data_IF_573953641470
#
_entry.id   IF_573953641470
#
_cell.length_a   1.000
_cell.length_b   1.000
_cell.length_c   1.000
_cell.angle_alpha   90.00
_cell.angle_beta   90.00
_cell.angle_gamma   90.00
#
_symmetry.space_group_name_H-M   'P 1'
#
loop_
_entity.id
_entity.type
_entity.pdbx_description
1 polymer ?
#
# COMPACT_ATOMS: atom_id res chain seq x y z
N UNK A 1 0.14 15.87 -21.44
CA UNK A 1 -0.03 16.13 -20.19
C UNK A 1 1.16 15.54 -19.09
N UNK A 2 1.81 16.60 -18.33
CA UNK A 2 3.00 15.58 -17.80
C UNK A 2 2.17 14.63 -16.79
N UNK A 3 3.29 13.18 -17.03
CA UNK A 3 2.64 12.51 -16.32
C UNK A 3 3.04 12.36 -14.87
N UNK A 4 2.37 12.43 -13.75
CA UNK A 4 2.49 12.32 -11.98
C UNK A 4 4.22 12.02 -11.90
N UNK A 5 4.37 12.84 -11.21
CA UNK A 5 5.66 12.41 -10.73
C UNK A 5 5.75 13.09 -9.45
N UNK A 6 5.19 12.23 -8.22
CA UNK A 6 5.25 13.26 -7.00
C UNK A 6 5.75 12.73 -5.92
N UNK A 7 7.19 13.01 -5.41
CA UNK A 7 7.68 12.50 -3.86
C UNK A 7 6.96 12.85 -3.26
N UNK A 8 6.85 11.85 -1.68
CA UNK A 8 5.84 12.51 -0.87
C UNK A 8 6.91 12.01 0.26
N UNK A 9 7.06 13.00 1.51
CA UNK A 9 7.27 12.55 2.32
C UNK A 9 6.36 12.80 3.43
N UNK A 10 6.69 12.00 5.25
CA UNK A 10 6.22 12.35 6.27
C UNK A 10 5.32 13.25 6.62
N UNK A 11 6.13 14.67 5.79
CA UNK A 11 5.41 16.29 6.31
C UNK A 11 3.68 16.11 5.41
N UNK A 12 3.31 15.13 4.46
CA UNK A 12 2.60 15.02 3.05
C UNK A 12 1.65 13.98 3.81
N UNK A 13 2.17 13.33 4.93
CA UNK A 13 0.91 12.36 5.29
C UNK A 13 0.15 12.81 6.40
N UNK A 14 -1.18 12.51 6.71
CA UNK A 14 -1.62 12.10 7.75
C UNK A 14 -1.56 11.26 8.49
N UNK A 15 -1.28 11.42 10.19
CA UNK A 15 -1.33 10.64 10.83
C UNK A 15 -2.36 10.46 12.04
N UNK A 16 -3.02 9.62 12.16
CA UNK A 16 -4.76 9.37 13.30
C UNK A 16 -3.90 8.75 14.49
N UNK A 17 -4.39 8.65 15.57
CA UNK A 17 -4.31 7.48 16.99
C UNK A 17 -5.19 7.12 17.35
N UNK A 18 -5.15 6.02 17.63
CA UNK A 18 -6.63 5.27 18.25
C UNK A 18 -6.23 3.92 19.33
N UNK A 19 -6.77 3.79 20.09
CA UNK A 19 -6.38 3.31 21.29
C UNK A 19 -5.34 1.96 21.35
N UNK A 20 -5.53 2.06 20.11
CA UNK A 20 -4.23 0.29 19.57
C UNK A 20 -2.84 1.13 18.94
N UNK A 21 -2.52 1.87 19.00
CA UNK A 21 -1.49 2.46 17.89
C UNK A 21 -2.10 3.80 17.25
N UNK A 22 -1.32 3.96 16.03
CA UNK A 22 -1.54 4.82 14.94
C UNK A 22 -1.38 4.46 13.83
N UNK A 23 -2.27 5.52 12.59
CA UNK A 23 -2.44 5.00 11.50
C UNK A 23 -1.85 6.62 10.35
N UNK A 24 -1.22 6.13 9.77
CA UNK A 24 -0.35 7.12 8.62
C UNK A 24 -1.09 6.71 7.36
N UNK A 25 -1.64 7.78 7.20
CA UNK A 25 -2.11 7.50 5.31
C UNK A 25 -1.16 8.39 4.93
N UNK A 26 -0.68 7.76 3.81
CA UNK A 26 0.42 7.88 2.75
C UNK A 26 -0.24 8.32 1.30
N UNK A 27 -1.04 7.77 0.69
CA UNK A 27 -2.13 8.26 -0.18
C UNK A 27 -3.61 7.69 -0.04
N UNK A 28 -4.42 8.57 -0.96
CA UNK A 28 -6.26 8.26 -0.86
C UNK A 28 -6.52 8.80 -2.25
N UNK A 29 -7.30 8.00 -2.98
CA UNK A 29 -8.19 8.89 -4.12
C UNK A 29 -8.92 8.54 -4.28
N UNK A 30 -10.38 9.41 -4.97
CA UNK A 30 -9.53 10.61 -5.33
C UNK A 30 -8.84 11.51 -4.62
N UNK A 31 -8.23 12.55 -5.20
CA UNK A 31 -7.42 13.64 -4.37
C UNK A 31 -8.62 14.59 -3.15
N UNK A 32 -8.39 14.57 -2.08
CA UNK A 32 -9.09 14.61 -1.32
C UNK A 32 -10.43 14.60 -0.51
N UNK A 33 -10.52 13.07 -0.93
CA UNK A 33 -11.15 12.38 -0.11
C UNK A 33 -10.88 12.01 1.13
N UNK A 34 -11.80 11.56 1.85
CA UNK A 34 -11.50 11.47 3.52
C UNK A 34 -11.88 9.95 4.03
N UNK A 35 -11.14 9.05 4.77
CA UNK A 35 -11.15 8.21 5.40
C UNK A 35 -12.36 7.74 5.85
N UNK A 36 -12.85 8.78 6.55
CA UNK A 36 -14.61 8.35 7.38
C UNK A 36 -15.32 8.55 6.74
N UNK A 37 -15.62 8.93 5.45
CA UNK A 37 -16.30 8.82 4.57
C UNK A 37 -17.06 7.82 3.68
N UNK A 38 -15.89 6.76 3.83
CA UNK A 38 -15.78 5.41 3.09
C UNK A 38 -16.27 5.83 1.33
N UNK A 39 -15.95 6.55 1.15
CA UNK A 39 -16.18 6.83 -0.79
C UNK A 39 -14.94 6.51 -1.84
N UNK A 40 -13.88 6.70 -0.70
CA UNK A 40 -12.34 6.58 -1.94
C UNK A 40 -12.55 5.61 -2.32
N UNK A 41 -11.77 5.62 -3.69
CA UNK A 41 -11.12 4.40 -4.80
C UNK A 41 -10.64 3.83 -4.16
N UNK A 42 -9.23 4.37 -3.67
CA UNK A 42 -7.77 3.78 -2.84
C UNK A 42 -7.07 4.21 -1.74
N UNK A 43 -6.67 3.77 -1.14
CA UNK A 43 -6.22 4.15 -0.35
C UNK A 43 -5.09 3.72 0.37
N UNK A 44 -3.65 4.07 0.79
CA UNK A 44 -2.41 3.26 1.02
C UNK A 44 -2.38 3.68 2.35
N UNK A 45 -2.04 3.03 3.16
CA UNK A 45 -1.62 3.54 4.65
C UNK A 45 -0.75 2.30 5.67
N UNK A 46 0.21 3.36 6.28
CA UNK A 46 0.99 1.99 7.30
C UNK A 46 0.24 2.38 8.62
N UNK A 47 0.19 1.29 9.78
CA UNK A 47 -0.14 1.04 10.89
C UNK A 47 0.51 0.78 11.64
N UNK A 48 1.09 1.25 12.83
CA UNK A 48 1.45 0.45 14.21
C UNK A 48 0.70 0.15 15.07
N UNK A 49 0.91 -1.02 15.36
CA UNK A 49 -0.46 -1.45 16.13
C UNK A 49 0.46 -2.01 17.44
N UNK A 50 0.48 -1.27 18.21
CA UNK A 50 0.94 -1.60 19.47
C UNK A 50 0.05 -2.45 20.43
N UNK A 51 -1.52 -2.97 20.23
CA UNK A 51 -1.97 -4.10 21.20
C UNK A 51 -1.74 -5.62 21.02
N UNK A 52 -1.37 -6.04 21.67
CA UNK A 52 -1.22 -7.84 21.41
C UNK A 52 -2.56 -8.52 20.64
N UNK A 53 -3.68 -7.79 20.88
CA UNK A 53 -5.03 -8.28 19.79
C UNK A 53 -6.10 -6.85 19.40
N UNK A 54 -5.93 -6.89 18.42
CA UNK A 54 -6.69 -5.99 17.81
C UNK A 54 -7.96 -6.56 16.67
N UNK A 55 -8.70 -5.49 16.55
CA UNK A 55 -10.13 -5.74 15.72
C UNK A 55 -9.88 -4.86 14.51
N UNK A 56 -10.32 -5.50 13.23
CA UNK A 56 -9.96 -4.34 12.02
C UNK A 56 -11.54 -3.86 11.93
N UNK A 57 -11.51 -2.73 11.49
CA UNK A 57 -12.35 -2.04 11.08
C UNK A 57 -13.12 -2.53 9.98
N UNK A 58 -14.87 -3.18 10.07
CA UNK A 58 -15.13 -3.44 8.77
C UNK A 58 -15.39 -2.37 7.90
N UNK A 59 -14.91 -3.10 6.40
CA UNK A 59 -15.02 -2.11 5.16
C UNK A 59 -15.82 -3.00 3.96
N UNK A 60 -16.89 -3.19 4.21
CA UNK A 60 -17.96 -4.52 3.43
C UNK A 60 -17.36 -4.01 2.14
N UNK A 61 -17.25 -2.47 1.46
CA UNK A 61 -17.14 -1.95 0.07
C UNK A 61 -15.87 -2.28 -0.30
N UNK A 62 -15.04 -2.60 0.35
CA UNK A 62 -13.59 -3.00 0.11
C UNK A 62 -12.71 -4.22 0.30
N UNK A 63 -12.28 -4.56 -0.79
CA UNK A 63 -11.08 -5.29 -1.01
C UNK A 63 -9.53 -4.72 -0.52
N UNK A 64 -9.04 -5.39 0.41
CA UNK A 64 -7.80 -4.97 1.27
C UNK A 64 -6.58 -5.81 1.00
N UNK A 65 -5.57 -5.37 1.08
CA UNK A 65 -4.03 -6.01 0.92
C UNK A 65 -3.23 -5.97 2.29
N UNK A 66 -2.67 -6.30 3.14
CA UNK A 66 -1.82 -5.96 3.66
C UNK A 66 -0.90 -6.84 3.93
N UNK A 67 0.37 -6.39 4.04
CA UNK A 67 1.59 -6.93 4.60
C UNK A 67 2.53 -6.36 5.66
N UNK A 68 3.03 -7.10 6.82
CA UNK A 68 3.62 -6.78 7.75
C UNK A 68 4.97 -6.20 7.43
N UNK A 69 5.53 -5.11 7.80
CA UNK A 69 6.51 -4.23 7.63
C UNK A 69 8.37 -4.85 8.82
N UNK A 70 7.45 -4.79 9.82
CA UNK A 70 7.54 -5.25 11.44
C UNK A 70 7.56 -5.70 11.88
N UNK A 71 7.75 -7.27 12.99
CA UNK A 71 6.99 -7.95 13.38
C UNK A 71 6.08 -9.18 12.72
N UNK A 72 5.44 -9.96 13.36
CA UNK A 72 4.16 -10.58 12.40
C UNK A 72 3.65 -11.02 13.49
N UNK A 73 2.23 -11.48 13.13
CA UNK A 73 0.52 -11.19 13.34
C UNK A 73 0.24 -12.64 12.88
N UNK A 74 -0.83 -13.17 13.69
CA UNK A 74 -1.64 -13.81 13.58
C UNK A 74 -2.67 -13.32 12.89
N UNK A 75 -3.50 -13.36 11.88
CA UNK A 75 -4.72 -13.23 11.09
C UNK A 75 -6.32 -14.23 11.20
N UNK A 76 -7.16 -13.44 11.51
CA UNK A 76 -8.35 -14.74 11.66
C UNK A 76 -9.16 -14.02 10.69
N UNK A 77 -10.01 -14.49 10.31
CA UNK A 77 -11.15 -14.12 9.13
C UNK A 77 -12.48 -14.63 9.66
N UNK A 78 -13.06 -14.18 10.14
CA UNK A 78 -14.48 -14.75 10.87
C UNK A 78 -14.05 -16.01 11.66
N UNK A 79 -14.73 -17.25 11.25
CA UNK A 79 -14.67 -18.11 12.38
C UNK A 79 -13.49 -19.59 11.15
N UNK A 80 -12.38 -18.66 10.77
CA UNK A 80 -11.47 -18.94 9.81
C UNK A 80 -10.92 -19.98 10.33
N UNK A 81 -9.74 -20.52 9.80
CA UNK A 81 -8.04 -20.51 10.57
C UNK A 81 -7.58 -19.40 10.86
N UNK A 82 -6.93 -19.53 12.07
CA UNK A 82 -5.51 -18.43 12.05
C UNK A 82 -4.28 -18.59 10.79
N UNK A 83 -4.42 -17.25 10.58
CA UNK A 83 -3.01 -17.07 9.14
C UNK A 83 -1.84 -16.62 9.93
N UNK A 84 -0.87 -17.29 9.89
CA UNK A 84 0.33 -16.63 10.19
C UNK A 84 0.71 -15.23 8.92
N UNK A 85 1.05 -13.94 9.21
CA UNK A 85 1.47 -13.23 8.27
C UNK A 85 2.68 -12.68 8.39
N UNK A 86 3.68 -13.37 8.14
CA UNK A 86 5.08 -12.83 8.35
C UNK A 86 6.12 -11.69 7.27
N UNK A 87 6.54 -10.58 7.80
CA UNK A 87 7.35 -9.80 7.33
C UNK A 87 7.25 -10.06 5.83
N UNK A 88 6.50 -8.83 4.90
CA UNK A 88 6.92 -8.58 3.55
C UNK A 88 6.24 -9.77 2.87
N UNK A 89 5.05 -10.52 3.68
CA UNK A 89 4.32 -11.90 2.51
C UNK A 89 2.93 -10.56 2.58
N UNK A 90 2.41 -10.32 1.02
CA UNK A 90 1.21 -9.88 1.18
C UNK A 90 -0.07 -10.87 1.29
N UNK A 91 -0.80 -10.37 2.12
CA UNK A 91 -2.56 -11.05 1.99
C UNK A 91 -3.77 -10.40 1.83
N UNK A 92 -4.39 -10.92 1.03
CA UNK A 92 -5.69 -10.05 0.35
C UNK A 92 -6.71 -10.99 1.07
N UNK A 93 -7.54 -9.72 1.49
CA UNK A 93 -8.37 -10.56 2.19
C UNK A 93 -10.15 -9.27 1.57
N UNK A 94 -11.26 -10.05 2.20
CA UNK A 94 -12.61 -9.16 1.68
C UNK A 94 -12.84 -8.57 3.20
N UNK A 95 -12.48 -6.80 3.03
CA UNK A 95 -13.37 -6.18 4.22
C UNK A 95 -14.27 -6.22 5.11
N UNK A 96 -15.83 -6.78 3.89
CA UNK A 96 -16.53 -7.46 4.64
C UNK A 96 -16.55 -8.67 5.93
N UNK A 97 -15.45 -9.37 5.84
CA UNK A 97 -15.42 -10.27 7.10
C UNK A 97 -14.71 -9.60 8.06
N UNK A 98 -15.08 -9.82 9.46
CA UNK A 98 -14.48 -9.45 10.72
C UNK A 98 -12.90 -10.02 10.94
N UNK A 99 -12.48 -8.67 10.90
CA UNK A 99 -11.24 -9.59 10.58
C UNK A 99 -10.16 -9.23 12.40
N UNK A 100 -9.50 -10.25 12.72
CA UNK A 100 -8.88 -9.94 14.12
C UNK A 100 -7.48 -10.55 13.97
N UNK A 101 -6.60 -9.74 14.93
CA UNK A 101 -5.14 -9.82 14.76
C UNK A 101 -4.41 -10.12 16.54
N UNK A 102 -3.47 -10.65 16.12
CA UNK A 102 -2.92 -11.24 17.62
C UNK A 102 -1.25 -11.04 17.20
N UNK A 103 -0.63 -10.16 17.96
CA UNK A 103 0.88 -9.84 17.23
C UNK A 103 0.73 -8.01 17.02
N UNK A 104 2.11 -7.80 17.83
CA UNK A 104 2.11 -6.08 17.78
C UNK A 104 2.92 -6.23 16.37
N UNK A 105 2.93 -5.16 15.33
CA UNK A 105 3.32 -4.45 14.22
C UNK A 105 3.73 -3.40 13.99
N UNK A 106 4.40 -3.32 12.91
CA UNK A 106 4.20 -1.80 11.80
C UNK A 106 3.42 -2.92 10.71
N UNK A 107 2.45 -2.28 9.98
CA UNK A 107 1.83 -2.84 8.57
C UNK A 107 1.97 -1.66 7.71
N UNK A 108 1.35 -2.24 6.43
CA UNK A 108 1.00 -1.69 5.15
C UNK A 108 0.03 -2.42 4.73
N UNK A 109 -1.00 -1.06 4.41
CA UNK A 109 -2.41 -1.44 4.07
C UNK A 109 -2.59 -1.08 2.47
N UNK A 110 -3.40 -1.61 1.56
CA UNK A 110 -3.54 -1.04 0.38
C UNK A 110 -4.96 -1.61 0.25
N UNK A 111 -5.73 -0.67 -0.01
CA UNK A 111 -7.60 -0.91 0.11
C UNK A 111 -8.15 -0.67 -1.04
N UNK A 112 -9.00 -1.10 -1.46
CA UNK A 112 -9.25 -1.32 -3.11
C UNK A 112 -11.42 -1.04 -3.21
N UNK A 113 -11.55 -0.25 -3.33
CA UNK A 113 -12.88 0.16 -3.35
C UNK A 113 -13.84 -1.35 -4.79
N UNK A 114 -14.47 -2.05 -4.06
CA UNK A 114 -14.87 -3.31 -4.86
C UNK A 114 -15.78 -2.68 -6.36
N UNK A 115 -15.65 -3.49 -7.43
CA UNK A 115 -16.05 -2.53 -8.53
C UNK A 115 -15.49 -1.48 -9.20
N UNK A 116 -15.57 -0.74 -8.24
CA UNK A 116 -14.96 0.71 -8.69
C UNK A 116 -13.00 0.95 -8.87
N UNK A 117 -11.95 -0.04 -8.51
CA UNK A 117 -10.55 -0.07 -8.42
C UNK A 117 -10.04 -1.35 -8.06
N UNK A 118 -8.99 -1.42 -8.48
CA UNK A 118 -8.69 -2.67 -8.85
C UNK A 118 -6.73 -2.45 -8.70
N UNK A 119 -6.08 -3.47 -8.05
CA UNK A 119 -4.86 -3.29 -7.40
C UNK A 119 -4.36 -4.51 -7.42
N UNK A 120 -3.22 -4.65 -6.61
CA UNK A 120 -2.24 -5.70 -6.64
C UNK A 120 -1.04 -4.62 -5.61
N UNK A 121 -0.44 -5.29 -4.51
CA UNK A 121 0.55 -4.71 -3.78
C UNK A 121 1.87 -5.90 -3.74
N UNK A 122 2.85 -5.46 -3.74
CA UNK A 122 4.23 -6.35 -3.66
C UNK A 122 5.30 -6.00 -3.03
N UNK A 123 5.76 -6.24 -2.37
CA UNK A 123 7.03 -6.55 -1.52
C UNK A 123 7.89 -7.42 -1.82
N UNK A 124 9.21 -5.84 -1.79
CA UNK A 124 10.58 -6.25 -2.29
C UNK A 124 11.64 -6.24 -1.15
N UNK A 125 12.79 -6.87 -0.80
CA UNK A 125 14.16 -6.95 0.34
C UNK A 125 14.89 -7.11 -1.21
N UNK A 126 15.61 -5.58 -1.37
CA UNK A 126 16.53 -5.43 -2.28
C UNK A 126 17.99 -5.76 -1.60
N UNK A 127 18.80 -6.24 -2.49
CA UNK A 127 19.78 -5.96 -2.23
C UNK A 127 20.63 -5.12 -2.76
N UNK A 128 21.95 -4.40 -2.21
CA UNK A 128 22.75 -3.85 -3.43
C UNK A 128 23.03 -4.20 -4.59
N UNK A 129 22.29 -3.20 -5.69
CA UNK A 129 21.84 -3.39 -6.92
C UNK A 129 21.20 -2.37 -7.26
N UNK A 130 20.39 -2.93 -9.01
CA UNK A 130 19.45 -2.48 -9.66
C UNK A 130 18.45 -3.50 -10.36
N UNK A 131 17.49 -3.15 -10.21
CA UNK A 131 15.92 -4.17 -10.61
C UNK A 131 15.38 -3.18 -11.17
N UNK A 132 15.10 -3.46 -12.61
CA UNK A 132 13.74 -2.85 -13.04
C UNK A 132 12.14 -2.98 -12.49
N UNK A 133 11.76 -2.40 -12.46
CA UNK A 133 10.07 -2.58 -11.85
C UNK A 133 9.48 -2.68 -13.81
N UNK A 134 8.71 -3.83 -14.31
CA UNK A 134 7.91 -3.19 -14.99
C UNK A 134 6.91 -2.53 -15.71
N UNK A 135 6.52 -1.98 -16.53
CA UNK A 135 5.21 -0.91 -16.48
C UNK A 135 3.86 -1.84 -16.21
N UNK A 136 3.04 -1.34 -15.85
CA UNK A 136 1.68 -2.40 -15.86
C UNK A 136 1.06 -1.60 -16.70
N UNK A 137 0.81 -2.09 -18.28
CA UNK A 137 0.16 -2.17 -19.48
C UNK A 137 -0.88 -1.38 -19.58
N UNK A 138 -1.82 -1.74 -18.54
CA UNK A 138 -3.17 -1.48 -17.64
C UNK A 138 -3.55 0.14 -17.51
N UNK A 139 -2.46 0.50 -17.29
CA UNK A 139 -1.92 1.89 -16.63
C UNK A 139 -2.79 2.18 -15.67
N UNK A 140 -2.84 3.20 -14.75
CA UNK A 140 -3.34 3.71 -13.10
C UNK A 140 -2.03 4.34 -13.06
N UNK A 141 -2.77 4.05 -11.14
CA UNK A 141 -1.45 5.20 -9.84
C UNK A 141 -0.71 3.79 -10.09
N UNK A 142 0.41 4.64 -9.80
CA UNK A 142 1.81 3.48 -8.66
C UNK A 142 2.52 4.48 -8.00
N UNK A 143 2.29 3.44 -6.68
CA UNK A 143 2.88 3.84 -5.27
C UNK A 143 4.22 2.93 -4.88
N UNK A 144 5.09 4.01 -4.91
CA UNK A 144 6.34 2.66 -4.19
C UNK A 144 6.80 4.22 -3.08
N UNK A 145 6.95 2.75 -1.58
CA UNK A 145 7.16 3.03 -0.67
C UNK A 145 8.52 3.00 -0.23
N UNK A 146 9.62 3.47 0.26
CA UNK A 146 10.70 3.02 0.85
C UNK A 146 10.55 2.93 2.52
N UNK A 147 10.41 1.43 2.70
CA UNK A 147 9.78 0.88 3.90
C UNK A 147 11.17 1.33 5.19
N UNK A 148 12.43 0.51 4.80
CA UNK A 148 14.06 0.78 5.08
C UNK A 148 14.38 1.00 4.47
N UNK A 149 16.03 1.67 5.06
CA UNK A 149 17.10 1.79 4.04
C UNK A 149 17.19 3.32 3.31
N UNK A 150 17.31 3.19 2.02
CA UNK A 150 17.80 4.28 1.03
C UNK A 150 17.64 3.71 -0.62
N UNK A 151 17.07 3.75 -1.60
CA UNK A 151 17.11 3.95 -3.12
C UNK A 151 16.60 5.02 -3.85
N UNK A 152 17.18 4.46 -5.04
CA UNK A 152 16.88 5.81 -6.10
C UNK A 152 15.70 5.26 -7.10
N UNK A 153 15.07 6.00 -7.79
CA UNK A 153 14.27 5.19 -8.95
C UNK A 153 14.31 6.49 -10.09
N UNK A 154 14.33 5.97 -11.16
CA UNK A 154 14.63 6.32 -12.56
C UNK A 154 13.64 5.83 -13.51
N UNK A 155 12.79 6.75 -14.57
CA UNK A 155 12.48 6.26 -15.32
C UNK A 155 12.77 6.44 -16.68
N UNK A 156 14.08 6.94 -16.80
CA UNK A 156 14.82 7.58 -17.82
C UNK A 156 15.00 9.02 -18.15
N UNK A 157 14.14 9.54 -17.46
CA UNK A 157 14.17 10.68 -17.90
C UNK A 157 13.72 11.79 -16.79
N UNK A 158 13.06 10.98 -15.66
CA UNK A 158 12.90 11.52 -14.27
C UNK A 158 14.05 10.80 -13.55
N UNK A 159 14.49 11.57 -12.17
CA UNK A 159 15.16 10.70 -11.11
C UNK A 159 14.44 11.26 -9.61
N UNK A 160 14.56 10.33 -8.41
CA UNK A 160 14.20 10.75 -7.26
C UNK A 160 14.79 9.81 -6.30
N UNK A 161 15.27 10.62 -4.75
CA UNK A 161 15.86 9.21 -4.16
C UNK A 161 15.15 9.15 -2.60
N UNK A 162 14.38 7.86 -2.80
CA UNK A 162 13.59 7.86 -1.59
C UNK A 162 14.75 7.02 -0.30
N UNK A 163 14.30 8.00 1.23
CA UNK A 163 14.61 7.23 2.61
C UNK A 163 13.52 6.22 2.84
N UNK A 164 13.84 5.87 4.03
CA UNK A 164 12.92 5.18 4.50
C UNK A 164 11.56 6.45 5.20
N UNK A 165 10.17 5.91 5.02
CA UNK A 165 9.40 6.50 5.33
C UNK A 165 9.05 7.22 3.89
N UNK A 166 9.68 7.63 2.96
CA UNK A 166 9.02 8.29 1.33
C UNK A 166 8.54 7.45 0.46
N UNK A 167 8.10 7.97 -0.38
CA UNK A 167 6.90 7.37 -1.66
C UNK A 167 6.95 8.70 -2.74
N UNK A 168 7.01 7.79 -3.60
CA UNK A 168 6.72 7.89 -5.20
C UNK A 168 5.30 7.51 -5.62
N UNK A 169 4.30 8.25 -5.92
CA UNK A 169 3.49 8.30 -6.16
C UNK A 169 3.37 8.58 -7.88
N UNK A 170 3.39 7.86 -8.95
CA UNK A 170 3.57 8.18 -10.32
C UNK A 170 2.23 7.31 -11.14
N UNK A 171 1.77 8.30 -12.60
CA UNK A 171 1.40 7.11 -13.22
C UNK A 171 1.95 6.06 -14.06
N UNK A 172 1.39 4.69 -13.98
CA UNK A 172 1.19 4.15 -14.82
C UNK A 172 0.59 3.96 -16.45
N UNK A 173 1.40 4.01 -17.81
CA UNK A 173 2.63 3.01 -17.40
C UNK A 173 4.16 3.51 -17.41
N UNK A 174 4.88 3.05 -16.29
CA UNK A 174 6.22 3.49 -16.38
C UNK A 174 7.01 2.33 -16.11
N UNK A 175 7.70 2.10 -16.78
CA UNK A 175 9.29 1.28 -16.36
C UNK A 175 9.81 1.96 -15.28
N UNK A 176 10.57 1.27 -14.25
CA UNK A 176 11.16 2.12 -13.58
C UNK A 176 12.36 1.43 -13.11
N UNK A 177 13.71 1.74 -12.72
CA UNK A 177 14.75 1.24 -12.43
C UNK A 177 14.93 1.58 -10.84
N UNK A 178 14.95 0.40 -9.95
CA UNK A 178 15.15 0.70 -9.07
C UNK A 178 16.82 0.91 -8.07
N UNK A 179 17.48 1.52 -7.38
CA UNK A 179 18.71 1.25 -7.45
C UNK A 179 18.83 1.51 -5.61
N UNK A 180 19.55 0.12 -5.23
CA UNK A 180 19.91 0.25 -3.61
C UNK A 180 21.40 0.33 -3.49
N UNK A 181 21.69 1.19 -2.62
CA UNK A 181 23.21 1.34 -1.96
C UNK A 181 23.38 0.26 -1.29
N UNK A 182 22.75 0.01 -0.23
CA UNK A 182 22.43 -0.66 1.04
C UNK A 182 21.19 -1.80 0.96
N UNK A 183 21.10 -2.60 1.34
CA UNK A 183 20.07 -3.60 1.73
C UNK A 183 18.68 -2.51 1.93
N UNK A 184 17.66 -2.82 1.41
CA UNK A 184 16.16 -1.51 1.15
C UNK A 184 15.15 -2.64 1.27
N UNK A 185 13.91 -2.05 1.42
CA UNK A 185 12.76 -2.81 1.88
C UNK A 185 11.76 -1.59 0.92
N UNK A 186 11.22 -2.12 0.04
CA UNK A 186 10.32 -1.70 -1.29
C UNK A 186 9.26 -2.05 -1.10
N UNK A 187 7.71 -1.56 -1.18
CA UNK A 187 6.19 -1.51 -1.08
C UNK A 187 6.07 -1.13 -2.73
N UNK A 188 5.53 -1.66 -3.74
CA UNK A 188 4.89 -0.91 -4.90
C UNK A 188 3.49 -1.69 -4.23
N UNK A 189 2.80 -0.41 -4.66
CA UNK A 189 1.15 -0.45 -5.08
C UNK A 189 0.71 -0.30 -6.55
N UNK A 190 -0.02 -0.87 -7.02
CA UNK A 190 -0.50 -0.67 -8.14
C UNK A 190 -1.88 -0.80 -8.12
N UNK A 191 -2.82 0.21 -8.61
CA UNK A 191 -4.11 0.66 -8.71
C UNK A 191 -4.70 1.09 -9.70
N UNK A 192 -5.69 0.70 -10.42
CA UNK A 192 -6.34 1.45 -11.41
C UNK A 192 -7.96 1.51 -11.00
N UNK A 193 -8.18 2.64 -11.79
CA UNK A 193 -9.64 2.74 -11.38
C UNK A 193 -10.57 1.77 -12.66
N UNK A 194 -11.65 1.09 -12.92
CA UNK A 194 -12.20 0.30 -13.37
C UNK A 194 -13.73 1.28 -14.18
N UNK A 195 -13.24 1.30 -15.40
CA UNK A 195 -14.35 1.63 -15.87
C UNK A 195 -15.38 0.70 -15.95
N UNK A 196 -16.82 1.59 -15.30
CA UNK A 196 -18.08 0.64 -15.40
C UNK A 196 -18.14 1.20 -16.93
N UNK A 197 -18.05 0.12 -17.51
CA UNK A 197 -18.94 -0.13 -18.86
C UNK A 197 -20.05 -0.48 -18.45
N UNK A 198 -21.45 0.47 -18.40
CA UNK A 198 -22.80 0.30 -18.60
C UNK A 198 -22.51 -1.30 -19.39
N UNK A 199 -23.49 -2.07 -18.53
CA UNK A 199 -23.91 -3.33 -19.39
C UNK A 199 -25.25 -3.60 -20.79
N UNK A 200 -24.63 -3.58 -21.51
CA UNK A 200 -25.59 -3.69 -22.23
C UNK A 200 -26.38 -4.27 -22.20
N UNK A 201 -28.23 -3.50 -22.42
CA UNK A 201 -28.97 -4.70 -21.80
C UNK A 201 -29.47 -5.46 -22.80
#
# INVERSE_FOLDING_TARGET
MEKRWLVRTEKDYRTSRWSGGSTTQIAIAPAGAEYADRDFLWRVSSAVVELEQSDFTPLPDYRRLIATLEGEICLRHGDGEPLLLRPLHVHAFDGAVPTSSRGCCRDFNLMLRKGAAEGEMEAFHLQPGSMPLPEDPRGGDQLLYCAEGSLSLSDGERFCSLSAGMSLLTEAPSSLLVTAQEEAVLLRCRMRQVSTREKPW
#
